data_IF_557391094111
#
_entry.id   IF_557391094111
#
_cell.length_a   1.000
_cell.length_b   1.000
_cell.length_c   1.000
_cell.angle_alpha   90.00
_cell.angle_beta   90.00
_cell.angle_gamma   90.00
#
_symmetry.space_group_name_H-M   'P 1'
#
loop_
_entity.id
_entity.type
_entity.pdbx_description
1 polymer ?
#
# COMPACT_ATOMS: atom_id res chain seq x y z
N UNK A 1 -16.21 3.14 -10.42
CA UNK A 1 -15.41 2.71 -9.53
C UNK A 1 -14.38 2.50 -10.10
N UNK A 2 -14.12 1.72 -11.64
CA UNK A 2 -13.01 1.67 -11.96
C UNK A 2 -12.39 2.12 -12.22
N UNK A 3 -12.37 3.60 -13.07
CA UNK A 3 -12.13 4.80 -13.66
C UNK A 3 -10.92 5.56 -12.03
N UNK A 4 -11.54 5.15 -10.58
CA UNK A 4 -10.86 5.58 -9.73
C UNK A 4 -9.71 4.62 -9.48
N UNK A 5 -9.87 3.47 -9.59
CA UNK A 5 -8.85 2.26 -9.29
C UNK A 5 -7.62 2.95 -10.54
N UNK A 6 -8.30 2.99 -11.80
CA UNK A 6 -7.26 2.99 -13.04
C UNK A 6 -6.32 4.79 -11.98
N UNK A 7 -7.19 5.62 -12.10
CA UNK A 7 -6.51 6.75 -11.35
C UNK A 7 -5.65 6.42 -10.28
N UNK A 8 -5.64 5.71 -9.35
CA UNK A 8 -4.87 5.19 -8.19
C UNK A 8 -3.67 4.22 -8.71
N UNK A 9 -3.92 3.54 -10.12
CA UNK A 9 -2.93 3.08 -10.39
C UNK A 9 -2.01 4.08 -10.97
N UNK A 10 -2.65 4.89 -11.57
CA UNK A 10 -1.70 6.14 -12.48
C UNK A 10 -0.86 7.01 -11.62
N UNK A 11 -1.46 7.33 -10.52
CA UNK A 11 -0.60 8.14 -9.60
C UNK A 11 0.70 7.10 -9.10
N UNK A 12 0.51 5.94 -8.65
CA UNK A 12 1.38 5.17 -7.97
C UNK A 12 2.43 5.09 -9.03
N UNK A 13 2.12 4.71 -10.57
CA UNK A 13 3.16 4.69 -11.46
C UNK A 13 3.78 6.21 -12.24
N UNK A 14 3.10 7.07 -11.37
CA UNK A 14 4.08 8.47 -11.23
C UNK A 14 4.49 8.55 -10.22
N UNK A 15 4.36 7.84 -9.16
CA UNK A 15 5.51 8.14 -8.34
C UNK A 15 6.69 7.15 -8.07
N UNK A 16 6.76 6.38 -8.93
CA UNK A 16 7.92 5.51 -9.58
C UNK A 16 8.64 5.93 -10.32
N UNK A 17 7.89 6.63 -11.53
CA UNK A 17 8.90 7.40 -11.86
C UNK A 17 9.74 8.70 -11.62
N UNK A 18 8.96 9.48 -10.91
CA UNK A 18 9.49 10.13 -9.98
C UNK A 18 10.66 9.77 -8.83
N UNK A 19 10.46 8.41 -8.17
CA UNK A 19 11.59 8.07 -7.40
C UNK A 19 12.51 7.89 -8.23
N UNK A 20 12.50 7.41 -9.31
CA UNK A 20 13.54 6.92 -10.59
C UNK A 20 14.38 8.31 -10.93
N UNK A 21 13.53 9.08 -10.78
CA UNK A 21 13.92 10.56 -10.72
C UNK A 21 15.36 11.69 -9.72
N UNK A 22 14.94 10.83 -9.02
CA UNK A 22 15.31 11.32 -7.71
C UNK A 22 14.29 12.40 -6.65
N UNK A 23 13.44 12.56 -7.37
CA UNK A 23 11.92 13.59 -6.55
C UNK A 23 11.19 12.64 -5.73
N UNK A 24 12.05 13.08 -4.51
CA UNK A 24 11.35 11.99 -3.70
C UNK A 24 9.95 12.59 -2.90
N UNK A 25 10.01 14.33 -3.12
CA UNK A 25 9.00 14.89 -3.06
C UNK A 25 7.89 14.68 -3.73
N UNK A 26 8.20 15.29 -4.91
CA UNK A 26 6.82 14.47 -6.28
C UNK A 26 6.25 13.25 -5.94
N UNK A 27 7.15 12.31 -5.80
CA UNK A 27 6.84 10.65 -5.26
C UNK A 27 6.05 10.60 -4.22
N UNK A 28 5.89 11.29 -3.34
CA UNK A 28 5.05 11.06 -2.51
C UNK A 28 4.10 11.73 -2.05
N UNK A 29 3.66 12.93 -2.46
CA UNK A 29 2.66 13.56 -3.09
C UNK A 29 1.88 12.61 -4.23
N UNK A 30 2.40 12.34 -5.05
CA UNK A 30 1.71 11.21 -6.10
C UNK A 30 1.29 10.16 -5.62
N UNK A 31 2.07 9.49 -4.71
CA UNK A 31 1.40 8.12 -3.87
C UNK A 31 0.26 8.66 -2.58
N UNK A 32 0.89 9.43 -2.12
CA UNK A 32 -0.32 10.23 -0.99
C UNK A 32 -1.89 10.27 -1.53
N UNK A 33 -1.98 10.74 -3.14
CA UNK A 33 -3.20 10.94 -4.26
C UNK A 33 -3.38 9.50 -4.23
N UNK A 34 -2.61 8.13 -4.70
CA UNK A 34 -3.45 7.07 -5.02
C UNK A 34 -3.51 6.70 -3.93
N UNK A 35 -3.14 6.60 -2.37
CA UNK A 35 -3.15 6.23 -1.22
C UNK A 35 -4.99 6.49 -1.40
N UNK A 36 -5.14 7.77 -1.12
CA UNK A 36 -6.24 8.26 -0.60
C UNK A 36 -7.79 7.46 -1.50
N UNK A 37 -7.41 7.85 -2.78
CA UNK A 37 -8.14 6.89 -3.72
C UNK A 37 -8.54 5.81 -3.70
N UNK A 38 -7.50 4.44 -3.32
CA UNK A 38 -7.36 3.29 -3.09
C UNK A 38 -8.02 3.28 -1.73
N UNK A 39 -7.83 3.81 -0.83
CA UNK A 39 -8.22 3.83 0.30
C UNK A 39 -10.09 3.84 0.53
N UNK A 40 -10.17 4.83 -0.31
CA UNK A 40 -11.79 5.18 -0.29
C UNK A 40 -12.18 4.07 -0.99
N UNK A 41 -11.72 3.49 -1.81
CA UNK A 41 -12.68 2.60 -2.64
C UNK A 41 -12.50 0.82 -1.68
N UNK A 42 -11.22 0.88 -0.84
CA UNK A 42 -11.53 -0.22 -0.61
C UNK A 42 -12.39 -0.06 1.12
N UNK A 43 -12.86 1.25 1.76
CA UNK A 43 -13.50 1.29 2.22
C UNK A 43 -15.22 1.05 1.91
N UNK A 44 -15.48 1.14 0.54
CA UNK A 44 -16.54 1.49 -0.15
C UNK A 44 -16.82 -0.32 -0.23
N UNK A 45 -16.11 -0.77 -0.69
CA UNK A 45 -16.23 -2.47 -0.30
C UNK A 45 -14.87 -2.94 0.30
N UNK A 46 -15.32 -3.45 1.68
CA UNK A 46 -14.52 -4.24 1.93
C UNK A 46 -14.16 -5.57 1.90
N UNK A 47 -15.47 -6.34 1.05
CA UNK A 47 -15.22 -7.39 0.54
C UNK A 47 -14.29 -7.87 -0.36
N UNK A 48 -14.00 -6.55 -1.47
CA UNK A 48 -13.42 -6.79 -2.43
C UNK A 48 -11.88 -6.66 -2.67
N UNK A 49 -11.05 -8.02 -2.97
CA UNK A 49 -9.68 -7.95 -2.53
C UNK A 49 -9.10 -7.56 -3.66
N UNK A 50 -9.44 -6.93 -4.31
CA UNK A 50 -8.26 -6.46 -5.54
C UNK A 50 -8.24 -5.27 -4.94
N UNK A 51 -9.33 -4.11 -4.98
CA UNK A 51 -9.06 -2.77 -3.78
C UNK A 51 -8.32 -2.88 -2.47
N UNK A 52 -8.30 -4.02 -1.83
CA UNK A 52 -7.63 -4.26 -0.27
C UNK A 52 -6.22 -4.17 -1.31
N UNK A 53 -5.51 -5.15 -2.13
CA UNK A 53 -4.06 -5.03 -2.62
C UNK A 53 -3.98 -3.81 -3.31
N UNK A 54 -4.93 -3.15 -3.61
CA UNK A 54 -4.29 -1.78 -3.64
C UNK A 54 -3.64 -0.86 -3.18
N UNK A 55 -4.67 -0.67 -2.35
CA UNK A 55 -4.38 -0.78 -0.80
C UNK A 55 -2.92 -0.60 -0.13
N UNK A 56 -2.73 -2.23 -0.47
CA UNK A 56 -1.12 -2.83 -0.03
C UNK A 56 -0.52 -2.00 -0.75
N UNK A 57 -0.24 -2.39 -1.87
CA UNK A 57 0.51 -1.38 -2.93
C UNK A 57 1.04 -0.28 -2.23
N UNK A 58 -0.05 0.81 -2.64
CA UNK A 58 -0.10 2.26 -2.09
C UNK A 58 0.78 2.54 -0.95
N UNK A 59 0.18 1.68 0.64
CA UNK A 59 0.57 1.50 1.88
C UNK A 59 2.04 1.07 1.54
N UNK A 60 2.92 0.40 0.65
CA UNK A 60 4.21 -0.40 0.71
C UNK A 60 4.90 0.66 0.18
N UNK A 61 4.74 1.21 -1.20
CA UNK A 61 5.30 2.56 -1.94
C UNK A 61 5.72 3.57 -1.03
N UNK A 62 4.63 4.01 -0.59
CA UNK A 62 4.93 4.82 0.89
C UNK A 62 6.25 4.57 1.87
N UNK A 63 6.05 3.77 2.40
CA UNK A 63 7.03 3.41 3.32
C UNK A 63 8.43 3.15 2.62
N UNK A 64 8.42 3.13 1.69
CA UNK A 64 10.01 3.58 1.02
C UNK A 64 10.66 4.83 0.10
N UNK A 65 9.16 5.77 0.73
CA UNK A 65 9.86 7.15 0.39
C UNK A 65 9.64 8.05 1.67
N UNK A 66 8.89 7.63 2.81
CA UNK A 66 9.20 8.13 3.85
C UNK A 66 10.21 7.59 4.92
N UNK A 67 10.49 8.15 5.05
CA UNK A 67 11.51 7.77 6.52
C UNK A 67 10.55 8.03 8.05
N UNK A 68 10.00 9.37 8.14
CA UNK A 68 8.69 9.37 9.03
C UNK A 68 7.62 8.38 9.23
N UNK A 69 6.94 7.77 9.36
CA UNK A 69 6.07 6.81 9.55
C UNK A 69 5.83 5.93 8.43
N UNK A 70 7.03 5.52 7.74
CA UNK A 70 7.81 4.40 7.33
C UNK A 70 6.78 2.79 8.28
N UNK A 71 7.06 2.89 9.61
CA UNK A 71 6.73 2.10 10.32
C UNK A 71 4.88 1.98 10.04
N UNK A 72 4.67 3.10 10.46
CA UNK A 72 2.53 3.26 10.02
C UNK A 72 2.02 2.98 8.63
N UNK A 73 2.92 3.23 7.42
CA UNK A 73 2.61 2.27 6.33
C UNK A 73 3.12 0.69 6.57
N UNK A 74 3.81 0.53 6.67
CA UNK A 74 4.09 -1.05 6.67
C UNK A 74 2.94 -1.94 7.69
N UNK A 75 3.22 -0.87 8.81
CA UNK A 75 1.61 -1.74 9.83
C UNK A 75 0.38 -1.64 9.38
N UNK A 76 0.23 -0.80 8.15
CA UNK A 76 -1.19 -0.92 7.65
C UNK A 76 -1.52 -1.64 6.54
N UNK A 77 -0.72 -2.07 5.86
CA UNK A 77 -0.13 -3.12 4.67
C UNK A 77 -0.29 -4.53 5.31
N UNK A 78 0.57 -4.60 6.12
CA UNK A 78 0.36 -6.23 7.50
C UNK A 78 -1.08 -6.20 7.94
N UNK A 79 -1.45 -5.41 8.03
CA UNK A 79 -3.17 -5.71 8.99
C UNK A 79 -3.84 -5.72 7.30
N UNK A 80 -3.71 -5.06 6.70
CA UNK A 80 -4.51 -5.52 5.55
C UNK A 80 -4.67 -6.93 4.87
N UNK A 81 -3.08 -7.50 5.21
CA UNK A 81 -3.31 -8.66 4.12
C UNK A 81 -3.59 -10.38 5.42
N UNK A 82 -3.00 -9.79 6.75
CA UNK A 82 -3.79 -10.25 7.93
C UNK A 82 -5.54 -10.35 7.87
N UNK A 83 -5.99 -9.46 7.32
CA UNK A 83 -7.85 -9.63 7.35
C UNK A 83 -8.03 -10.58 5.68
N UNK A 84 -6.95 -10.03 5.03
CA UNK A 84 -7.55 -11.05 3.45
C UNK A 84 -6.92 -12.47 4.19
N UNK A 85 -6.53 -12.86 4.69
CA UNK A 85 -5.88 -14.05 5.09
C UNK A 85 -6.68 -15.00 6.13
N UNK A 86 -6.86 -14.11 7.13
CA UNK A 86 -8.09 -14.16 8.56
C UNK A 86 -9.52 -14.86 7.43
N UNK A 87 -10.07 -13.96 6.69
CA UNK A 87 -11.45 -13.99 5.78
C UNK A 87 -11.25 -15.07 4.41
N UNK A 88 -10.00 -15.57 4.46
CA UNK A 88 -9.39 -16.67 3.18
C UNK A 88 -9.43 -16.21 2.02
N UNK A 89 -9.55 -14.94 2.06
CA UNK A 89 -9.71 -13.92 0.83
C UNK A 89 -8.20 -13.61 0.08
N UNK A 90 -7.10 -14.06 1.10
CA UNK A 90 -5.14 -14.14 0.35
C UNK A 90 -5.37 -15.20 -0.48
N UNK A 91 -4.93 -15.10 -1.77
CA UNK A 91 -4.28 -16.08 -2.48
C UNK A 91 -3.11 -16.69 -2.14
N UNK A 92 -3.02 -18.36 -1.97
CA UNK A 92 -1.62 -18.99 -1.27
C UNK A 92 -0.45 -18.23 -2.15
N UNK A 93 -0.23 -17.98 -3.36
CA UNK A 93 0.47 -17.33 -3.53
C UNK A 93 1.20 -15.47 -3.00
N UNK A 94 0.26 -15.16 -2.24
CA UNK A 94 0.11 -14.19 -1.58
C UNK A 94 0.54 -14.14 -0.40
N UNK A 95 0.67 -15.00 0.43
CA UNK A 95 0.90 -15.72 1.74
C UNK A 95 2.17 -15.45 2.48
N UNK A 96 2.70 -15.21 1.57
CA UNK A 96 4.22 -14.62 2.41
C UNK A 96 4.59 -13.12 2.19
N UNK A 97 3.37 -12.33 1.68
CA UNK A 97 3.38 -10.90 2.46
C UNK A 97 3.20 -10.50 4.04
N UNK A 98 2.69 -11.72 4.15
CA UNK A 98 2.65 -11.88 6.33
C UNK A 98 3.99 -11.85 6.46
N UNK A 99 4.81 -12.46 6.41
CA UNK A 99 6.28 -13.14 7.00
C UNK A 99 7.11 -11.56 6.82
N UNK A 100 6.94 -11.24 5.06
CA UNK A 100 7.87 -10.41 4.57
C UNK A 100 7.38 -8.87 5.72
N UNK A 101 6.03 -8.16 5.24
CA UNK A 101 5.88 -7.26 6.77
C UNK A 101 6.12 -7.27 7.52
N UNK A 102 5.92 -8.23 8.22
CA UNK A 102 6.11 -8.66 10.23
C UNK A 102 7.44 -8.70 9.69
N UNK A 103 8.14 -9.39 9.28
CA UNK A 103 9.99 -8.84 9.34
C UNK A 103 10.48 -7.41 9.00
N UNK A 104 9.74 -6.91 8.30
CA UNK A 104 10.41 -5.32 7.72
C UNK A 104 9.83 -4.45 9.16
N UNK A 105 8.63 -5.18 9.63
CA UNK A 105 7.85 -3.85 10.17
C UNK A 105 8.97 -4.10 11.81
N UNK A 106 9.11 -5.61 12.04
CA UNK A 106 10.15 -5.68 13.56
C UNK A 106 11.76 -4.81 13.71
N UNK A 107 12.06 -4.84 11.95
CA UNK A 107 13.35 -3.94 11.87
C UNK A 107 13.23 -2.85 11.86
N UNK A 108 12.24 -2.19 12.43
CA UNK A 108 12.15 -0.34 12.19
C UNK A 108 11.45 -0.35 13.69
N UNK A 109 12.21 1.12 14.36
CA UNK A 109 12.21 1.33 15.98
C UNK A 109 10.83 1.43 15.92
N UNK A 110 9.98 1.58 17.08
CA UNK A 110 8.85 2.25 17.44
C UNK A 110 9.05 3.26 17.49
N UNK A 111 8.32 4.14 16.44
CA UNK A 111 7.95 5.69 16.53
C UNK A 111 7.75 6.32 17.59
#
# INVERSE_FOLDING_TARGET
TQWQRDLSISHDKIGDVLVSQGDGAGALAAYQSGLAIALSLAQRDPANTEWQRDLVVSNVKLSTVVETGKRAHLARALQIVRNLHETKRLAPVDAWMLDEFSRRLAALPDE
#
